data_IF_921233618213
#
_entry.id   IF_921233618213
#
_cell.length_a   1.000
_cell.length_b   1.000
_cell.length_c   1.000
_cell.angle_alpha   90.00
_cell.angle_beta   90.00
_cell.angle_gamma   90.00
#
_symmetry.space_group_name_H-M   'P 1'
#
loop_
_entity.id
_entity.type
_entity.pdbx_description
1 polymer ?
#
# COMPACT_ATOMS: atom_id res chain seq x y z
N UNK A 1 -20.35 8.87 -7.01
CA UNK A 1 -19.20 8.04 -7.60
C UNK A 1 -19.25 6.85 -7.51
N UNK A 2 -18.10 6.32 -8.05
CA UNK A 2 -18.30 4.62 -8.40
C UNK A 2 -17.39 4.38 -7.41
N UNK A 3 -17.61 3.57 -5.86
CA UNK A 3 -16.78 2.96 -5.01
C UNK A 3 -16.38 2.24 -5.77
N UNK A 4 -14.67 2.12 -5.75
CA UNK A 4 -13.49 0.85 -6.18
C UNK A 4 -13.16 -0.05 -4.66
N UNK A 5 -12.81 -1.20 -5.42
CA UNK A 5 -12.12 -1.84 -4.43
C UNK A 5 -10.47 -2.41 -4.56
N UNK A 6 -9.86 -1.98 -3.24
CA UNK A 6 -8.42 -2.69 -3.65
C UNK A 6 -8.46 -4.22 -4.69
N UNK A 7 -7.99 -3.73 -5.89
CA UNK A 7 -7.61 -5.10 -7.09
C UNK A 7 -6.44 -5.83 -6.58
N UNK A 8 -6.41 -6.76 -7.64
CA UNK A 8 -5.27 -7.69 -7.85
C UNK A 8 -3.72 -6.89 -7.81
N UNK A 9 -3.40 -5.96 -8.66
CA UNK A 9 -2.26 -5.33 -8.50
C UNK A 9 -1.72 -4.62 -7.56
N UNK A 10 -2.88 -4.14 -6.83
CA UNK A 10 -2.53 -3.15 -5.59
C UNK A 10 -2.78 -3.83 -4.45
N UNK A 11 -3.22 -5.40 -4.12
CA UNK A 11 -2.81 -6.04 -3.61
C UNK A 11 -1.84 -7.03 -3.18
N UNK A 12 -1.26 -7.14 -4.72
CA UNK A 12 0.42 -8.20 -4.75
C UNK A 12 1.34 -7.23 -4.69
N UNK A 13 0.96 -6.12 -4.76
CA UNK A 13 1.93 -5.38 -4.50
C UNK A 13 2.31 -4.45 -3.15
N UNK A 14 1.65 -4.17 -2.29
CA UNK A 14 1.05 -4.02 -0.97
C UNK A 14 1.88 -5.14 0.03
N UNK A 15 1.00 -6.93 -0.81
CA UNK A 15 2.09 -8.14 0.04
C UNK A 15 3.34 -7.97 -0.28
N UNK A 16 3.79 -7.92 -1.47
CA UNK A 16 4.74 -7.88 -1.73
C UNK A 16 6.15 -7.20 -0.84
N UNK A 17 5.66 -5.98 -0.44
CA UNK A 17 6.40 -5.31 0.87
C UNK A 17 5.80 -5.39 2.27
N UNK A 18 5.10 -6.06 2.76
CA UNK A 18 4.36 -6.77 3.97
C UNK A 18 5.47 -7.79 3.98
N UNK A 19 5.54 -8.27 5.41
CA UNK A 19 6.42 -9.24 5.90
C UNK A 19 4.95 -10.32 5.69
N UNK A 20 5.11 -11.40 5.78
CA UNK A 20 4.33 -12.43 5.64
C UNK A 20 4.31 -13.80 6.87
N UNK A 21 3.52 -13.84 7.68
CA UNK A 21 3.95 -14.94 8.12
C UNK A 21 2.24 -15.77 9.13
N UNK A 22 1.60 -16.69 8.73
CA UNK A 22 0.48 -17.40 9.69
C UNK A 22 0.56 -17.91 11.13
N UNK A 23 2.14 -18.11 11.51
CA UNK A 23 2.57 -17.83 12.86
C UNK A 23 2.76 -16.24 13.15
N UNK A 24 2.24 -15.96 14.61
CA UNK A 24 2.24 -14.50 15.41
C UNK A 24 4.55 -14.45 15.30
N UNK A 25 4.73 -13.87 15.33
CA UNK A 25 6.07 -13.00 15.10
C UNK A 25 6.73 -11.08 15.51
N UNK A 26 7.60 -11.51 16.25
CA UNK A 26 7.58 -10.12 16.75
C UNK A 26 7.71 -9.07 15.29
N UNK A 27 7.43 -7.76 15.49
CA UNK A 27 7.62 -6.69 14.47
C UNK A 27 9.25 -6.36 14.67
N UNK A 28 9.38 -5.04 13.84
CA UNK A 28 10.74 -4.30 14.73
C UNK A 28 10.99 -3.85 15.73
N UNK A 29 10.00 -3.65 16.62
CA UNK A 29 9.90 -3.41 18.00
C UNK A 29 9.47 -4.12 19.00
N UNK A 30 9.03 -5.55 18.54
CA UNK A 30 8.74 -6.65 19.15
C UNK A 30 7.55 -6.65 19.17
N UNK A 31 6.50 -6.09 19.00
CA UNK A 31 4.90 -6.10 18.95
C UNK A 31 4.59 -7.42 18.04
N UNK A 32 3.69 -8.39 18.97
CA UNK A 32 3.08 -9.34 18.27
C UNK A 32 2.18 -8.91 16.70
N UNK A 33 2.65 -9.43 15.97
CA UNK A 33 1.93 -9.33 14.41
C UNK A 33 1.61 -10.38 13.73
N UNK A 34 0.88 -10.70 12.64
CA UNK A 34 0.57 -12.13 12.29
C UNK A 34 0.02 -11.38 10.75
N UNK A 35 0.05 -12.31 9.80
CA UNK A 35 -0.73 -12.28 8.72
C UNK A 35 0.56 -11.51 7.45
N UNK A 36 -0.12 -10.48 6.98
CA UNK A 36 0.76 -9.18 6.46
C UNK A 36 0.63 -8.18 6.99
N UNK A 37 1.51 -8.15 8.16
CA UNK A 37 1.71 -7.43 9.24
C UNK A 37 0.58 -7.03 10.21
N UNK A 38 -0.33 -7.37 10.62
CA UNK A 38 -1.50 -7.27 10.89
C UNK A 38 -1.37 -7.05 12.88
N UNK A 39 -0.74 -6.11 13.51
CA UNK A 39 -0.58 -5.62 14.81
C UNK A 39 -1.39 -6.51 15.68
N UNK A 40 -1.47 -7.43 16.43
CA UNK A 40 -2.05 -7.87 17.33
C UNK A 40 -2.27 -6.89 18.57
N UNK A 41 -1.77 -6.62 19.43
CA UNK A 41 -1.22 -5.77 20.20
C UNK A 41 -0.43 -4.92 20.45
N UNK A 42 0.01 -3.64 21.36
CA UNK A 42 1.52 -2.78 22.11
C UNK A 42 1.46 -2.87 23.16
N UNK A 43 0.92 -4.13 24.01
CA UNK A 43 0.48 -4.39 25.10
C UNK A 43 1.85 -4.97 25.82
N UNK A 44 2.02 -5.87 24.86
CA UNK A 44 3.36 -7.01 24.84
C UNK A 44 4.35 -6.76 24.04
N UNK A 45 5.47 -7.22 24.29
CA UNK A 45 6.39 -7.57 22.88
C UNK A 45 7.55 -8.48 23.57
N UNK A 46 7.66 -9.27 21.96
CA UNK A 46 8.66 -10.32 21.98
C UNK A 46 10.25 -10.19 21.13
N UNK A 47 10.42 -11.54 20.72
CA UNK A 47 11.60 -11.15 19.99
C UNK A 47 11.71 -10.34 18.84
N UNK A 48 12.69 -9.21 18.40
CA UNK A 48 12.16 -8.25 17.71
C UNK A 48 12.56 -9.14 16.24
N UNK A 49 11.72 -8.63 15.28
CA UNK A 49 12.57 -8.80 13.92
C UNK A 49 13.12 -7.97 13.38
N UNK A 50 14.47 -8.01 13.27
CA UNK A 50 15.95 -7.41 12.68
C UNK A 50 16.15 -7.06 11.26
N UNK A 51 15.48 -8.45 10.73
CA UNK A 51 15.93 -8.82 9.72
C UNK A 51 14.90 -8.70 8.53
N UNK A 52 13.93 -7.79 8.85
CA UNK A 52 12.74 -7.83 7.83
C UNK A 52 12.20 -9.24 7.51
N UNK A 53 12.29 -10.69 7.77
CA UNK A 53 11.91 -11.72 7.47
C UNK A 53 11.01 -12.28 8.94
N UNK A 54 9.98 -12.09 8.53
CA UNK A 54 9.16 -12.49 10.07
C UNK A 54 9.30 -14.20 10.37
N UNK A 55 9.99 -15.14 9.74
CA UNK A 55 10.89 -16.58 10.65
C UNK A 55 11.69 -15.78 11.32
N UNK A 56 12.55 -15.32 11.47
CA UNK A 56 13.52 -15.03 12.78
C UNK A 56 13.17 -14.53 13.57
N UNK A 57 11.62 -14.27 14.07
CA UNK A 57 11.24 -13.57 15.45
C UNK A 57 9.84 -14.81 15.83
N UNK A 58 9.60 -15.55 15.49
CA UNK A 58 8.27 -16.27 15.58
C UNK A 58 8.34 -16.47 17.09
N UNK A 59 7.14 -16.36 17.68
CA UNK A 59 6.50 -16.67 18.94
C UNK A 59 6.84 -18.35 18.72
N UNK A 60 7.00 -18.99 20.16
CA UNK A 60 6.68 -20.01 20.20
C UNK A 60 5.30 -20.59 20.05
N UNK A 61 4.79 -21.87 20.21
CA UNK A 61 3.83 -22.35 20.09
C UNK A 61 3.04 -22.02 21.48
N UNK A 62 3.91 -22.25 22.61
CA UNK A 62 3.70 -21.94 24.20
C UNK A 62 3.12 -20.22 24.73
N UNK A 63 4.29 -19.38 23.73
CA UNK A 63 4.14 -18.05 23.79
C UNK A 63 2.83 -17.77 22.80
N UNK A 64 2.44 -18.15 22.07
CA UNK A 64 1.52 -17.89 21.03
C UNK A 64 0.13 -18.35 21.71
N UNK A 65 -0.15 -19.49 22.42
CA UNK A 65 -1.50 -20.05 23.11
C UNK A 65 -1.38 -18.89 23.89
N UNK A 66 -0.36 -18.73 25.15
CA UNK A 66 -0.67 -17.34 26.19
C UNK A 66 -1.02 -16.01 26.03
N UNK A 67 -0.61 -15.70 24.31
CA UNK A 67 -0.93 -14.43 24.26
C UNK A 67 -2.36 -14.75 23.67
N UNK A 68 -2.73 -15.53 22.74
CA UNK A 68 -4.40 -15.97 22.11
C UNK A 68 -5.23 -15.94 23.62
N UNK A 69 -5.01 -16.74 24.84
CA UNK A 69 -5.75 -16.71 25.89
C UNK A 69 -5.73 -15.49 26.41
N UNK A 70 -4.50 -14.85 27.00
CA UNK A 70 -4.98 -13.40 27.49
C UNK A 70 -5.28 -12.31 26.77
N UNK A 71 -5.63 -12.18 25.84
CA UNK A 71 -6.59 -11.18 24.65
C UNK A 71 -7.91 -11.82 24.18
N UNK A 72 -8.21 -13.04 24.59
CA UNK A 72 -9.48 -13.81 24.32
C UNK A 72 -9.49 -13.59 22.81
N UNK A 73 -8.74 -14.25 21.95
CA UNK A 73 -8.32 -14.28 20.39
C UNK A 73 -9.27 -15.49 20.31
N UNK A 74 -10.49 -15.09 19.70
CA UNK A 74 -10.94 -16.10 18.96
C UNK A 74 -10.67 -16.68 17.59
N UNK A 75 -9.03 -17.09 17.50
CA UNK A 75 -8.45 -17.74 16.52
C UNK A 75 -6.94 -17.94 17.45
N UNK A 76 -6.51 -18.89 17.09
CA UNK A 76 -4.93 -19.27 17.54
C UNK A 76 -3.93 -19.56 16.70
N UNK A 77 -2.64 -19.09 17.06
CA UNK A 77 -1.38 -19.35 15.77
C UNK A 77 -0.58 -21.14 15.66
N UNK A 78 -0.79 -21.10 14.36
CA UNK A 78 -0.75 -20.32 13.07
C UNK A 78 -2.25 -20.11 12.92
N UNK A 79 -2.48 -18.70 12.28
CA UNK A 79 -4.02 -18.45 11.95
C UNK A 79 -4.16 -19.15 10.39
N UNK A 80 -5.41 -18.93 9.88
CA UNK A 80 -5.72 -19.96 8.46
C UNK A 80 -5.60 -19.08 7.67
N UNK A 81 -5.23 -19.55 6.17
CA UNK A 81 -4.92 -17.92 5.29
C UNK A 81 -6.28 -17.47 5.18
N UNK A 82 -7.50 -17.54 5.37
CA UNK A 82 -8.73 -17.10 5.30
C UNK A 82 -8.87 -15.71 6.03
N UNK A 83 -8.09 -16.16 7.57
CA UNK A 83 -8.45 -15.10 8.67
C UNK A 83 -7.20 -14.13 8.19
N UNK A 84 -5.52 -14.79 7.46
CA UNK A 84 -4.72 -13.40 7.24
C UNK A 84 -5.47 -13.00 6.07
N UNK A 85 -5.93 -13.10 5.24
CA UNK A 85 -6.99 -12.12 4.17
C UNK A 85 -7.86 -11.22 4.79
N UNK A 86 -9.03 -11.86 5.79
CA UNK A 86 -9.89 -11.26 6.80
C UNK A 86 -8.88 -9.81 6.87
N UNK A 87 -7.37 -9.96 7.88
CA UNK A 87 -6.96 -9.05 8.33
C UNK A 87 -6.47 -7.85 7.48
N UNK A 88 -5.87 -8.65 6.29
CA UNK A 88 -5.62 -8.05 5.09
C UNK A 88 -6.82 -6.81 4.64
N UNK A 89 -7.71 -7.53 4.31
CA UNK A 89 -8.68 -6.17 4.02
C UNK A 89 -9.26 -5.47 5.25
N UNK A 90 -8.70 -6.03 6.57
CA UNK A 90 -9.48 -4.72 6.94
C UNK A 90 -8.10 -3.73 7.60
N UNK A 91 -6.94 -4.11 7.47
CA UNK A 91 -5.84 -2.96 7.34
C UNK A 91 -5.52 -2.41 6.03
N UNK A 92 -6.01 -2.80 5.25
CA UNK A 92 -5.97 -1.96 3.57
C UNK A 92 -8.05 -1.07 3.91
N UNK A 93 -8.68 -0.73 4.63
CA UNK A 93 -9.68 -0.36 4.31
C UNK A 93 -9.41 1.00 4.84
N UNK A 94 -9.15 1.67 5.73
CA UNK A 94 -8.72 2.90 5.19
C UNK A 94 -7.97 3.53 4.18
N UNK A 95 -6.84 2.64 3.80
CA UNK A 95 -6.35 3.40 2.11
C UNK A 95 -7.57 3.67 1.54
N UNK A 96 -8.34 2.32 1.10
CA UNK A 96 -9.02 2.09 0.28
C UNK A 96 -10.25 3.32 0.02
N UNK A 97 -10.24 3.60 1.78
CA UNK A 97 -11.68 4.88 1.88
C UNK A 97 -10.92 6.40 1.62
N UNK A 98 -10.09 6.27 2.13
CA UNK A 98 -9.47 7.60 2.05
C UNK A 98 -9.17 7.90 0.32
N UNK A 99 -8.69 6.92 -0.41
CA UNK A 99 -8.28 7.09 -1.74
C UNK A 99 -9.33 7.13 -2.94
N UNK A 100 -11.07 6.74 -2.37
CA UNK A 100 -12.24 7.20 -2.78
C UNK A 100 -12.91 8.37 -2.36
N UNK A 101 -12.57 8.88 -1.72
CA UNK A 101 -12.52 10.22 -1.24
C UNK A 101 -11.87 11.59 -1.91
N UNK A 102 -10.93 10.93 -2.74
CA UNK A 102 -10.02 11.48 -3.59
C UNK A 102 -11.24 11.92 -4.61
N UNK A 103 -11.99 13.32 -5.21
CA UNK A 103 -12.26 13.46 -6.40
C UNK A 103 -11.53 14.04 -7.53
N UNK A 104 -11.34 13.06 -8.65
CA UNK A 104 -10.87 14.01 -9.61
C UNK A 104 -11.56 15.03 -10.38
N UNK A 105 -10.81 15.51 -11.97
CA UNK A 105 -11.41 16.93 -11.96
C UNK A 105 -12.88 16.55 -12.95
N UNK A 106 -13.27 17.22 -13.31
CA UNK A 106 -14.75 16.65 -13.82
C UNK A 106 -14.93 16.40 -15.06
N UNK A 107 -15.63 14.70 -14.99
CA UNK A 107 -15.17 14.58 -16.20
C UNK A 107 -14.02 13.10 -16.23
N UNK A 108 -13.64 12.73 -15.22
CA UNK A 108 -12.29 11.87 -14.90
C UNK A 108 -12.33 11.00 -14.00
N UNK A 109 -12.02 10.07 -14.28
CA UNK A 109 -11.90 8.52 -13.28
C UNK A 109 -10.81 7.76 -13.58
N UNK A 110 -10.37 7.01 -12.44
CA UNK A 110 -9.31 6.46 -11.85
C UNK A 110 -9.55 4.93 -12.98
N UNK A 111 -8.20 4.68 -13.49
CA UNK A 111 -7.95 2.86 -13.90
C UNK A 111 -8.31 2.34 -12.57
N UNK A 112 -8.24 0.96 -12.70
CA UNK A 112 -7.93 0.01 -11.52
C UNK A 112 -6.82 0.64 -11.03
N UNK A 113 -5.87 0.38 -12.16
CA UNK A 113 -4.27 0.54 -11.66
C UNK A 113 -3.44 1.91 -10.86
N UNK A 114 -4.27 2.92 -11.26
CA UNK A 114 -4.07 3.92 -11.18
C UNK A 114 -4.95 3.95 -9.16
N UNK A 115 -5.83 3.85 -9.20
CA UNK A 115 -6.93 3.55 -7.66
C UNK A 115 -5.84 2.30 -6.58
N UNK A 116 -5.12 1.38 -7.41
CA UNK A 116 -4.41 0.31 -6.58
C UNK A 116 -3.35 0.77 -6.10
N UNK A 117 -2.42 1.80 -7.14
CA UNK A 117 -1.37 2.37 -6.87
C UNK A 117 -1.54 2.96 -5.52
N UNK A 118 -2.67 4.22 -5.70
CA UNK A 118 -2.78 5.24 -4.50
C UNK A 118 -2.75 4.82 -3.24
N UNK A 119 -3.57 3.72 -3.67
CA UNK A 119 -4.17 2.76 -2.14
C UNK A 119 -2.68 2.23 -1.83
N UNK A 120 -1.94 1.52 -2.41
CA UNK A 120 -0.58 0.92 -2.08
C UNK A 120 0.06 2.32 -1.25
N UNK A 121 0.32 3.60 -1.84
CA UNK A 121 1.06 4.56 -1.00
C UNK A 121 0.31 4.90 -0.35
N UNK A 122 -0.77 5.64 0.38
CA UNK A 122 -1.79 5.14 1.51
C UNK A 122 -1.49 4.28 2.65
N UNK A 123 -1.55 3.42 2.27
CA UNK A 123 -1.64 1.86 2.95
C UNK A 123 -0.66 2.12 3.83
N UNK A 124 0.88 2.56 2.98
CA UNK A 124 2.25 3.03 3.87
C UNK A 124 2.74 4.40 4.38
N UNK A 125 2.24 5.36 3.67
CA UNK A 125 2.42 6.31 3.76
C UNK A 125 1.15 7.58 4.95
N UNK A 126 0.07 6.67 5.30
CA UNK A 126 -0.75 7.00 5.63
C UNK A 126 -1.88 8.22 4.52
N UNK A 127 -2.90 8.67 5.11
CA UNK A 127 -3.89 8.98 4.25
C UNK A 127 -3.24 10.71 3.44
N UNK A 128 -2.29 11.35 4.47
CA UNK A 128 -1.86 12.57 4.13
C UNK A 128 -1.24 12.18 3.23
N UNK A 129 -0.37 11.71 2.53
CA UNK A 129 0.25 11.54 1.35
C UNK A 129 -0.64 11.94 0.11
N UNK A 130 -1.85 11.76 0.48
CA UNK A 130 -2.97 12.21 -0.99
C UNK A 130 -3.03 13.76 -0.98
N UNK A 131 -2.47 14.67 0.04
CA UNK A 131 -2.65 15.86 0.36
C UNK A 131 -1.23 16.91 0.00
N UNK A 132 -0.70 16.15 0.11
CA UNK A 132 1.04 16.82 -0.70
C UNK A 132 0.74 16.97 -1.72
N UNK A 133 1.50 18.16 -1.54
CA UNK A 133 1.75 19.27 -3.02
C UNK A 133 1.46 18.46 -4.28
N UNK A 134 2.34 17.71 -4.25
CA UNK A 134 3.19 16.97 -5.81
C UNK A 134 1.99 16.03 -5.64
N UNK A 135 1.35 14.99 -5.17
CA UNK A 135 0.33 14.24 -5.52
C UNK A 135 -1.10 15.12 -5.47
N UNK A 136 -1.31 16.14 -5.19
CA UNK A 136 -2.39 17.39 -5.67
C UNK A 136 -1.66 17.48 -7.14
N UNK A 137 -0.65 18.08 -7.32
CA UNK A 137 -0.49 18.70 -8.61
C UNK A 137 -0.67 17.57 -9.85
N UNK A 138 -0.17 16.11 -9.48
CA UNK A 138 -0.44 15.04 -10.31
C UNK A 138 -2.06 14.79 -10.35
N UNK A 139 -2.84 15.12 -9.35
CA UNK A 139 -4.40 14.65 -9.79
C UNK A 139 -5.35 15.91 -10.32
N UNK A 140 -4.42 16.67 -10.20
CA UNK A 140 -5.39 18.19 -10.90
C UNK A 140 -4.58 17.71 -12.50
N UNK A 141 -3.73 17.23 -13.03
CA UNK A 141 -3.79 17.09 -14.57
C UNK A 141 -4.42 15.96 -14.85
N UNK A 142 -5.62 16.80 -15.71
CA UNK A 142 -6.25 15.80 -16.84
C UNK A 142 -5.91 15.10 -17.53
N UNK A 143 -4.54 15.13 -18.19
CA UNK A 143 -3.90 13.97 -19.02
C UNK A 143 -3.38 12.89 -18.17
N UNK A 144 -3.82 12.65 -17.00
CA UNK A 144 -3.47 11.76 -15.91
C UNK A 144 -4.00 10.64 -16.40
N UNK A 145 -5.90 10.83 -16.45
CA UNK A 145 -6.56 9.69 -16.22
C UNK A 145 -7.20 9.13 -17.87
N UNK A 146 -7.43 8.01 -17.66
CA UNK A 146 -7.72 7.08 -18.67
C UNK A 146 -8.92 7.67 -19.67
N UNK A 147 -9.70 8.50 -19.00
CA UNK A 147 -10.34 9.08 -19.37
C UNK A 147 -10.16 9.99 -20.52
N UNK A 148 -9.14 11.20 -20.25
CA UNK A 148 -8.91 11.71 -21.37
C UNK A 148 -8.59 11.54 -22.78
N UNK A 149 -9.77 12.00 -23.64
CA UNK A 149 -9.54 11.49 -25.03
C UNK A 149 -9.07 12.56 -25.74
N UNK A 150 -8.62 11.36 -26.86
CA UNK A 150 -7.74 12.38 -28.07
C UNK A 150 -6.37 11.68 -27.73
N UNK A 151 -5.10 12.05 -28.30
CA UNK A 151 -3.93 11.71 -28.39
C UNK A 151 -2.99 12.65 -27.55
N UNK A 152 -2.40 12.40 -27.02
CA UNK A 152 -1.06 13.18 -25.74
C UNK A 152 -0.21 13.69 -27.02
N UNK A 153 0.50 15.08 -26.77
CA UNK A 153 1.79 14.94 -27.72
C UNK A 153 2.93 14.96 -26.51
N UNK A 154 4.13 14.89 -27.53
CA UNK A 154 5.22 14.19 -26.74
C UNK A 154 5.66 15.11 -25.01
N UNK A 155 5.10 16.57 -24.88
CA UNK A 155 5.32 17.06 -23.79
C UNK A 155 4.23 16.74 -22.92
N UNK A 156 3.17 16.66 -23.53
CA UNK A 156 2.02 16.29 -22.53
C UNK A 156 2.49 14.63 -22.00
N UNK A 157 2.94 13.89 -22.48
CA UNK A 157 3.53 12.27 -21.82
C UNK A 157 4.69 12.97 -21.39
N UNK A 158 5.43 13.27 -21.38
CA UNK A 158 6.70 13.60 -20.60
C UNK A 158 6.01 14.34 -19.13
N UNK A 159 5.41 15.39 -19.14
CA UNK A 159 4.56 15.86 -17.90
C UNK A 159 4.02 15.37 -16.97
N UNK A 160 3.19 14.31 -17.40
CA UNK A 160 2.52 13.18 -16.97
C UNK A 160 3.32 12.11 -16.03
N UNK A 161 4.92 12.04 -17.02
CA UNK A 161 5.80 11.02 -16.11
C UNK A 161 6.22 12.04 -15.05
N UNK A 162 6.83 13.14 -15.20
CA UNK A 162 7.07 14.01 -14.11
C UNK A 162 6.38 14.25 -12.76
N UNK A 163 5.10 14.21 -13.55
CA UNK A 163 3.69 14.48 -12.31
C UNK A 163 3.85 12.99 -11.22
N UNK A 164 3.84 11.62 -12.28
CA UNK A 164 3.96 10.57 -11.48
C UNK A 164 5.16 10.29 -10.30
N UNK A 165 5.94 10.63 -11.25
CA UNK A 165 7.61 10.43 -10.34
C UNK A 165 7.52 11.14 -9.13
N UNK A 166 7.42 12.65 -9.06
CA UNK A 166 6.95 13.42 -8.06
C UNK A 166 6.25 13.15 -6.81
N UNK A 167 4.65 12.90 -7.66
CA UNK A 167 3.89 12.35 -6.21
C UNK A 167 4.38 11.02 -5.79
N UNK A 168 5.30 10.31 -6.23
CA UNK A 168 5.25 9.36 -5.59
C UNK A 168 6.58 9.03 -4.61
N UNK A 169 7.76 10.32 -4.86
CA UNK A 169 8.55 10.77 -4.43
C UNK A 169 8.41 10.86 -2.40
N UNK A 170 7.90 9.55 -2.41
CA UNK A 170 7.51 9.81 -0.71
C UNK A 170 8.54 8.61 0.52
N UNK A 171 8.99 9.62 1.26
CA UNK A 171 10.17 8.36 1.97
C UNK A 171 11.56 7.76 1.22
N UNK A 172 13.04 8.73 0.87
CA UNK A 172 13.87 8.07 0.16
C UNK A 172 14.08 6.40 0.67
N UNK A 173 14.23 6.13 1.58
CA UNK A 173 14.39 4.37 1.65
C UNK A 173 13.32 3.57 1.59
N UNK A 174 12.37 4.18 0.56
CA UNK A 174 11.54 3.36 0.34
C UNK A 174 11.34 3.55 -0.99
N UNK A 175 12.38 3.80 -1.86
CA UNK A 175 12.46 4.28 -3.48
C UNK A 175 12.32 3.07 -4.36
N UNK A 176 12.75 1.63 -4.15
CA UNK A 176 12.09 0.57 -5.01
C UNK A 176 10.59 0.46 -4.44
N UNK A 177 10.25 0.56 -3.36
CA UNK A 177 8.56 0.34 -3.20
C UNK A 177 7.53 1.35 -4.30
N UNK A 178 8.22 2.64 -4.26
CA UNK A 178 7.77 3.93 -5.06
C UNK A 178 7.66 4.16 -6.31
N UNK A 179 8.83 3.32 -6.94
CA UNK A 179 8.47 2.68 -7.76
C UNK A 179 8.05 1.89 -8.59
N UNK A 180 8.01 0.54 -8.18
CA UNK A 180 6.62 0.22 -8.21
C UNK A 180 5.31 0.35 -8.28
N UNK A 181 5.07 1.01 -7.25
CA UNK A 181 3.75 1.98 -7.18
C UNK A 181 3.84 2.96 -8.27
N UNK A 182 4.75 3.54 -8.92
CA UNK A 182 4.41 5.07 -10.01
C UNK A 182 4.53 3.99 -11.15
N UNK A 183 4.77 3.36 -11.16
CA UNK A 183 4.46 1.50 -12.81
C UNK A 183 3.42 0.96 -12.53
N UNK A 184 3.06 0.80 -11.10
CA UNK A 184 1.32 0.51 -10.93
C UNK A 184 0.52 1.61 -11.59
N UNK A 185 1.03 2.56 -11.10
CA UNK A 185 -0.13 4.50 -11.65
C UNK A 185 -0.05 4.01 -13.05
N UNK A 186 1.04 4.23 -13.51
CA UNK A 186 0.78 4.53 -15.37
C UNK A 186 0.47 3.17 -15.91
N UNK A 187 0.13 2.01 -15.15
CA UNK A 187 0.05 0.83 -16.26
C UNK A 187 -1.08 0.91 -16.70
N UNK A 188 -1.25 0.95 -18.50
CA UNK A 188 -2.11 0.90 -19.40
C UNK A 188 -2.38 2.22 -19.91
N UNK A 189 -1.57 3.36 -19.53
CA UNK A 189 -2.31 4.69 -19.77
C UNK A 189 -1.12 5.29 -21.15
N UNK A 190 -1.46 6.45 -21.49
CA UNK A 190 -0.85 7.19 -22.97
C UNK A 190 0.59 7.34 -22.46
N UNK A 191 0.83 6.98 -21.17
CA UNK A 191 2.29 7.56 -20.72
C UNK A 191 2.68 6.53 -19.78
N UNK A 192 4.40 7.00 -19.81
CA UNK A 192 5.24 5.50 -19.23
C UNK A 192 5.97 6.58 -17.72
N UNK A 193 6.12 5.35 -16.81
CA UNK A 193 6.91 5.76 -15.47
C UNK A 193 8.76 5.89 -16.33
N UNK A 194 8.60 7.09 -16.76
CA UNK A 194 9.24 7.38 -17.43
C UNK A 194 11.01 7.96 -16.52
N UNK A 195 10.57 8.25 -15.29
CA UNK A 195 11.81 8.98 -14.37
C UNK A 195 11.46 8.82 -12.94
N UNK A 196 12.67 7.48 -12.38
CA UNK A 196 12.52 7.27 -11.35
C UNK A 196 12.00 8.23 -9.96
N UNK A 197 11.64 8.09 -9.08
CA UNK A 197 11.52 8.93 -8.05
C UNK A 197 12.74 9.58 -7.62
N UNK A 198 12.52 10.57 -6.52
CA UNK A 198 13.79 11.32 -6.66
C UNK A 198 14.69 11.84 -7.23
N UNK A 199 14.15 11.63 -8.97
CA UNK A 199 15.30 11.87 -9.91
C UNK A 199 15.09 13.31 -10.65
N UNK A 200 14.31 14.01 -10.04
CA UNK A 200 13.63 15.31 -10.45
C UNK A 200 13.50 16.54 -9.40
#
# INVERSE_FOLDING_TARGET
MIIMNLGTGGSTLIKKHEGFSLKFYGDPAGYPTVGWGHLITRTKTYTKNTSGNPKTSLLTQAEANALSSSLNLGYTSPISQAKAKTFFAEDTAEAVAAVNKVVPPTGHKFSQSQFDALVSLTFNGGPKVLETNDVKAMLANPHIYPTFSGPLSASQIDACSRLVSKAFSYEIKLQRRRNEEATLFCKGMKYTHKYPVYTL
#
